data_IF_682220827419
#
_entry.id   IF_682220827419
#
_cell.length_a   1.000
_cell.length_b   1.000
_cell.length_c   1.000
_cell.angle_alpha   90.00
_cell.angle_beta   90.00
_cell.angle_gamma   90.00
#
_symmetry.space_group_name_H-M   'P 1'
#
loop_
_entity.id
_entity.type
_entity.pdbx_description
1 polymer ?
#
# COMPACT_ATOMS: atom_id res chain seq x y z
N UNK A 1 -4.05 3.14 -22.24
CA UNK A 1 -3.12 2.33 -21.40
C UNK A 1 -2.82 2.85 -19.79
N UNK A 2 -2.56 2.15 -19.12
CA UNK A 2 -1.84 2.09 -17.98
C UNK A 2 -0.58 3.20 -17.96
N UNK A 3 0.59 3.00 -18.55
CA UNK A 3 1.73 3.58 -18.96
C UNK A 3 1.09 5.34 -19.01
N UNK A 4 0.07 5.57 -20.07
CA UNK A 4 -0.18 7.06 -20.35
C UNK A 4 -0.84 7.86 -19.13
N UNK A 5 -0.88 7.20 -18.05
CA UNK A 5 -1.45 8.10 -16.80
C UNK A 5 -0.55 7.83 -15.81
N UNK A 6 0.68 7.34 -15.98
CA UNK A 6 1.71 6.79 -15.03
C UNK A 6 2.76 7.78 -15.15
N UNK A 7 3.69 8.34 -13.69
CA UNK A 7 4.84 8.66 -13.95
C UNK A 7 5.82 7.63 -13.08
N UNK A 8 6.79 7.49 -13.88
CA UNK A 8 8.15 7.13 -13.61
C UNK A 8 8.76 7.66 -12.33
N UNK A 9 9.59 6.51 -11.46
CA UNK A 9 10.36 6.92 -10.52
C UNK A 9 11.66 6.68 -10.55
N UNK A 10 12.24 7.51 -10.92
CA UNK A 10 14.10 7.74 -11.53
C UNK A 10 14.80 8.17 -10.23
N UNK A 11 14.03 8.87 -9.30
CA UNK A 11 14.56 9.20 -8.15
C UNK A 11 14.27 9.34 -6.98
N UNK A 12 14.84 8.56 -5.61
CA UNK A 12 14.08 8.67 -4.21
C UNK A 12 15.18 9.98 -3.43
N UNK A 13 14.31 10.85 -3.43
CA UNK A 13 15.16 11.87 -2.38
C UNK A 13 14.60 11.61 -0.67
N UNK A 14 15.59 11.72 0.03
CA UNK A 14 14.99 11.61 1.53
C UNK A 14 15.89 12.88 1.95
N UNK A 15 15.22 13.59 2.93
CA UNK A 15 15.09 15.12 3.38
C UNK A 15 15.17 14.82 4.93
N UNK A 16 16.10 15.14 5.65
CA UNK A 16 16.00 15.59 6.77
C UNK A 16 16.02 17.04 7.33
N UNK A 17 14.91 17.32 7.60
CA UNK A 17 14.75 18.72 7.96
C UNK A 17 14.01 19.27 9.12
N UNK A 18 14.79 18.20 10.00
CA UNK A 18 14.68 17.98 11.58
C UNK A 18 14.90 19.21 12.43
N UNK A 19 13.90 18.99 13.49
CA UNK A 19 13.73 20.44 14.26
C UNK A 19 12.56 20.95 14.12
N UNK A 20 12.43 22.05 15.13
CA UNK A 20 10.86 22.96 15.68
C UNK A 20 11.60 24.20 15.01
N UNK A 21 12.06 24.59 14.16
CA UNK A 21 12.11 25.73 12.96
C UNK A 21 11.78 25.98 12.19
N UNK A 22 11.11 27.46 12.06
CA UNK A 22 10.08 27.95 11.06
C UNK A 22 11.08 29.22 10.60
N UNK A 23 11.66 29.25 9.64
CA UNK A 23 11.09 28.20 8.42
C UNK A 23 11.99 27.39 8.41
N UNK A 24 11.63 25.83 8.06
CA UNK A 24 12.15 24.77 8.21
C UNK A 24 13.58 24.42 7.65
N UNK A 25 14.41 24.09 8.08
CA UNK A 25 16.35 24.20 7.79
C UNK A 25 15.94 22.59 7.06
N UNK A 26 16.75 22.27 5.87
CA UNK A 26 17.01 21.23 5.35
C UNK A 26 18.45 21.01 6.06
N UNK A 27 18.65 19.77 6.78
CA UNK A 27 19.99 19.68 7.23
C UNK A 27 20.81 18.80 6.26
N UNK A 28 20.45 17.38 5.56
CA UNK A 28 20.40 16.40 4.48
C UNK A 28 19.87 16.20 3.48
N UNK A 29 20.11 15.87 2.29
CA UNK A 29 19.43 15.29 1.67
C UNK A 29 20.13 14.41 1.04
N UNK A 30 19.58 13.06 0.70
CA UNK A 30 20.16 12.07 -0.14
C UNK A 30 19.21 11.38 -1.22
N UNK A 31 19.92 11.45 -2.58
CA UNK A 31 19.46 10.94 -3.59
C UNK A 31 20.00 9.80 -4.17
N UNK A 32 18.83 8.76 -4.15
CA UNK A 32 18.73 7.33 -4.66
C UNK A 32 18.60 7.80 -5.81
N UNK A 33 19.38 7.14 -7.01
CA UNK A 33 19.14 7.20 -8.75
C UNK A 33 19.10 6.27 -9.39
N UNK A 34 17.87 5.61 -10.09
CA UNK A 34 17.69 4.48 -10.71
C UNK A 34 18.70 3.68 -11.70
N UNK A 35 19.24 4.86 -12.42
CA UNK A 35 20.54 4.46 -13.39
C UNK A 35 21.66 4.00 -12.28
N UNK A 36 21.78 4.52 -11.27
CA UNK A 36 23.15 3.48 -10.47
C UNK A 36 22.91 1.98 -10.39
N UNK A 37 21.75 1.72 -10.37
CA UNK A 37 21.44 0.08 -10.48
C UNK A 37 20.46 -0.50 -11.74
N UNK A 38 19.81 0.58 -12.44
CA UNK A 38 19.58 -0.56 -13.94
C UNK A 38 19.02 0.40 -14.70
N UNK A 39 19.07 0.14 -16.07
CA UNK A 39 18.47 1.20 -16.79
C UNK A 39 17.10 1.49 -17.29
N UNK A 40 16.08 1.16 -16.10
CA UNK A 40 15.02 1.28 -15.80
C UNK A 40 15.11 1.79 -14.64
N UNK A 41 13.45 2.89 -13.91
CA UNK A 41 13.36 3.49 -13.43
C UNK A 41 13.16 2.61 -12.32
N UNK A 42 13.15 2.90 -10.91
CA UNK A 42 12.45 1.74 -9.84
C UNK A 42 11.29 1.68 -9.89
N UNK A 43 10.39 2.13 -10.46
CA UNK A 43 8.96 1.60 -10.43
C UNK A 43 8.26 2.50 -11.64
N UNK A 44 6.99 2.39 -11.35
CA UNK A 44 5.59 3.45 -11.78
C UNK A 44 4.81 3.90 -10.62
N UNK A 45 4.73 5.40 -10.63
CA UNK A 45 3.60 5.93 -9.86
C UNK A 45 1.93 5.66 -10.53
N UNK A 46 1.05 5.01 -10.11
CA UNK A 46 0.21 5.00 -11.19
C UNK A 46 -1.13 5.34 -9.85
N UNK A 47 -2.16 6.05 -10.52
CA UNK A 47 -3.38 6.44 -9.46
C UNK A 47 -4.15 5.18 -9.81
N UNK A 48 -4.43 4.83 -8.77
CA UNK A 48 -5.32 3.46 -7.63
C UNK A 48 -6.30 2.90 -8.97
N UNK A 49 -7.00 4.34 -9.10
CA UNK A 49 -8.10 4.18 -9.83
C UNK A 49 -8.31 4.03 -11.39
N UNK A 50 -7.04 3.82 -11.80
CA UNK A 50 -6.69 3.45 -13.47
C UNK A 50 -6.18 2.49 -13.17
N UNK A 51 -5.34 2.11 -11.90
CA UNK A 51 -5.14 0.06 -12.10
C UNK A 51 -6.71 -0.24 -11.63
N UNK A 52 -7.28 -0.22 -11.07
CA UNK A 52 -8.86 -0.66 -10.77
C UNK A 52 -9.65 -0.45 -12.35
N UNK A 53 -9.54 0.56 -12.91
CA UNK A 53 -10.57 0.33 -14.17
C UNK A 53 -9.67 -0.37 -15.14
N UNK A 54 -8.43 -0.55 -15.57
CA UNK A 54 -7.89 -1.24 -16.45
C UNK A 54 -7.94 -2.73 -16.25
N UNK A 55 -7.35 -2.76 -14.54
CA UNK A 55 -7.84 -4.83 -14.52
C UNK A 55 -9.41 -4.94 -14.30
N UNK A 56 -10.39 -3.84 -14.07
CA UNK A 56 -11.65 -4.45 -14.34
C UNK A 56 -12.42 -4.55 -15.94
N UNK A 57 -11.29 -3.78 -16.33
CA UNK A 57 -11.94 -3.79 -18.44
C UNK A 57 -11.14 -4.91 -18.90
N UNK A 58 -9.89 -5.89 -18.30
CA UNK A 58 -9.23 -6.64 -18.72
C UNK A 58 -9.93 -7.96 -18.12
N UNK A 59 -10.38 -7.85 -16.84
CA UNK A 59 -11.08 -8.84 -16.57
C UNK A 59 -12.78 -9.28 -17.07
N UNK A 60 -13.24 -8.00 -17.42
CA UNK A 60 -14.45 -8.28 -18.25
C UNK A 60 -14.42 -8.65 -19.36
N UNK A 61 -13.22 -8.33 -20.63
CA UNK A 61 -13.13 -9.05 -21.76
C UNK A 61 -12.31 -10.33 -21.89
N UNK A 62 -11.94 -10.64 -20.85
CA UNK A 62 -11.59 -11.99 -20.16
C UNK A 62 -12.68 -13.16 -20.47
N UNK A 63 -12.79 -13.99 -21.81
CA UNK A 63 -14.17 -14.82 -21.76
C UNK A 63 -14.20 -15.85 -20.55
N UNK A 64 -13.01 -16.04 -19.68
CA UNK A 64 -12.97 -17.17 -18.25
C UNK A 64 -13.63 -16.87 -17.03
N UNK A 65 -13.66 -15.13 -17.29
CA UNK A 65 -13.60 -14.69 -16.02
C UNK A 65 -15.47 -14.02 -15.96
N UNK A 66 -15.66 -14.52 -14.70
CA UNK A 66 -17.54 -13.95 -14.36
C UNK A 66 -16.90 -12.94 -13.08
N UNK A 67 -17.28 -11.31 -13.66
CA UNK A 67 -17.39 -10.10 -12.34
C UNK A 67 -18.54 -10.28 -12.22
N UNK A 68 -18.88 -10.47 -10.67
CA UNK A 68 -20.36 -10.50 -9.62
C UNK A 68 -20.05 -9.08 -9.00
N UNK A 69 -20.34 -7.97 -9.87
CA UNK A 69 -20.49 -6.11 -8.62
C UNK A 69 -21.35 -6.55 -7.34
N UNK A 70 -21.33 -6.20 -6.65
CA UNK A 70 -22.55 -5.60 -5.34
C UNK A 70 -22.76 -6.40 -4.83
N UNK A 71 -21.86 -7.84 -4.51
CA UNK A 71 -22.18 -9.02 -3.98
C UNK A 71 -21.04 -8.98 -2.92
N UNK A 72 -21.01 -9.43 -1.58
CA UNK A 72 -20.36 -9.95 -0.65
C UNK A 72 -20.29 -11.31 -0.09
N UNK A 73 -19.15 -11.67 -0.01
CA UNK A 73 -19.23 -12.95 0.16
C UNK A 73 -19.45 -13.02 1.94
N UNK A 74 -20.37 -13.75 2.38
CA UNK A 74 -21.34 -13.53 3.71
C UNK A 74 -20.45 -14.93 4.63
N UNK A 75 -20.81 -16.32 3.64
CA UNK A 75 -19.89 -18.18 4.56
C UNK A 75 -19.14 -18.47 3.46
N UNK A 76 -18.45 -19.35 4.40
CA UNK A 76 -17.79 -20.18 3.65
C UNK A 76 -17.76 -21.31 4.24
N UNK A 77 -17.86 -22.39 3.25
CA UNK A 77 -18.16 -23.86 3.65
C UNK A 77 -17.11 -24.92 2.79
N UNK A 78 -15.97 -25.60 3.65
CA UNK A 78 -15.16 -26.08 2.89
C UNK A 78 -15.33 -27.82 3.00
N UNK A 79 -14.70 -28.68 1.93
CA UNK A 79 -14.73 -30.24 1.99
C UNK A 79 -13.95 -30.61 1.77
N UNK A 80 -12.76 -31.85 1.64
CA UNK A 80 -11.71 -32.16 0.92
C UNK A 80 -11.96 -31.76 -0.56
N UNK A 81 -13.38 -32.00 -1.24
CA UNK A 81 -12.82 -31.92 -2.58
C UNK A 81 -13.50 -30.40 -3.59
N UNK A 82 -14.31 -29.43 -2.53
CA UNK A 82 -14.44 -28.51 -3.12
C UNK A 82 -15.00 -27.15 -1.87
N UNK A 83 -15.04 -26.01 -2.07
CA UNK A 83 -15.39 -25.29 -1.36
C UNK A 83 -16.77 -24.29 -1.75
N UNK A 84 -17.73 -23.88 -1.06
CA UNK A 84 -18.61 -23.25 -1.27
C UNK A 84 -18.84 -21.82 -0.67
N UNK A 85 -19.07 -20.96 -1.16
CA UNK A 85 -18.92 -19.49 -0.90
C UNK A 85 -20.52 -18.99 -1.06
N UNK A 86 -21.04 -18.58 -0.10
CA UNK A 86 -22.41 -17.98 0.21
C UNK A 86 -22.16 -16.28 -0.30
N UNK A 87 -22.97 -15.84 -1.05
CA UNK A 87 -23.10 -14.27 -0.99
C UNK A 87 -24.20 -13.73 -0.34
N UNK A 88 -24.61 -12.47 -0.50
CA UNK A 88 -25.32 -11.54 0.62
C UNK A 88 -26.90 -11.70 -0.58
N UNK A 89 -27.21 -11.74 -1.36
CA UNK A 89 -27.80 -11.93 -2.42
C UNK A 89 -28.52 -13.48 -2.28
N UNK A 90 -27.75 -14.26 -0.89
CA UNK A 90 -28.48 -15.56 -1.45
C UNK A 90 -27.84 -16.87 -2.16
N UNK A 91 -27.03 -16.40 -3.49
CA UNK A 91 -26.20 -17.05 -4.13
C UNK A 91 -24.59 -17.90 -3.50
N UNK A 92 -25.31 -19.24 -4.13
CA UNK A 92 -24.11 -20.18 -3.69
C UNK A 92 -22.82 -20.75 -4.73
N UNK A 93 -21.72 -20.51 -4.60
CA UNK A 93 -21.01 -20.73 -5.53
C UNK A 93 -20.08 -21.87 -4.93
N UNK A 94 -20.05 -23.44 -5.97
CA UNK A 94 -19.23 -24.10 -5.91
C UNK A 94 -17.64 -24.23 -6.79
N UNK A 95 -16.36 -24.21 -6.02
CA UNK A 95 -15.50 -24.15 -6.26
C UNK A 95 -14.31 -25.17 -5.97
N UNK A 96 -13.41 -25.21 -6.51
CA UNK A 96 -12.03 -26.26 -6.64
C UNK A 96 -11.39 -25.56 -5.06
N UNK A 97 -11.34 -24.01 -5.00
CA UNK A 97 -9.97 -23.03 -4.43
C UNK A 97 -11.06 -21.98 -4.31
N UNK A 98 -10.91 -20.83 -3.55
CA UNK A 98 -11.10 -19.77 -3.11
C UNK A 98 -10.43 -19.26 -2.93
N UNK A 99 -9.87 -17.92 -3.58
CA UNK A 99 -8.52 -16.61 -2.82
C UNK A 99 -9.37 -15.49 -2.42
N UNK A 100 -8.82 -15.63 -1.08
CA UNK A 100 -9.53 -14.64 -0.14
C UNK A 100 -8.86 -12.99 -0.63
N UNK A 101 -9.19 -12.06 -1.00
CA UNK A 101 -8.58 -10.96 -1.33
C UNK A 101 -9.67 -9.64 -0.54
N UNK A 102 -10.76 -10.08 0.36
CA UNK A 102 -11.52 -9.05 0.69
C UNK A 102 -10.96 -8.66 2.17
N UNK A 103 -10.12 -7.63 1.73
CA UNK A 103 -9.43 -6.97 2.76
C UNK A 103 -8.93 -7.26 4.18
N UNK A 104 -8.53 -6.36 5.18
CA UNK A 104 -7.67 -6.30 5.98
C UNK A 104 -8.98 -7.15 7.18
N UNK A 105 -10.24 -6.75 7.12
CA UNK A 105 -11.44 -7.50 8.02
C UNK A 105 -11.89 -8.51 7.49
N UNK A 106 -11.18 -9.22 6.63
CA UNK A 106 -11.39 -10.66 5.61
C UNK A 106 -12.32 -10.86 6.38
N UNK A 107 -13.76 -11.32 5.53
CA UNK A 107 -14.76 -12.45 6.21
C UNK A 107 -14.41 -13.61 5.63
N UNK A 108 -13.90 -14.26 4.71
CA UNK A 108 -13.37 -15.25 4.15
C UNK A 108 -12.42 -15.74 4.92
N UNK A 109 -11.16 -15.06 5.58
CA UNK A 109 -10.38 -15.29 6.61
C UNK A 109 -10.93 -16.16 7.60
N UNK A 110 -11.82 -14.92 8.68
CA UNK A 110 -12.76 -15.67 10.00
C UNK A 110 -13.49 -16.92 9.61
N UNK A 111 -14.04 -16.74 8.69
CA UNK A 111 -14.93 -18.08 8.40
C UNK A 111 -13.64 -19.49 7.81
N UNK A 112 -12.41 -19.33 7.58
CA UNK A 112 -11.79 -20.25 7.78
C UNK A 112 -10.76 -20.70 8.93
N UNK A 113 -11.50 -19.93 9.90
CA UNK A 113 -10.66 -20.07 11.22
C UNK A 113 -9.20 -19.83 11.27
N UNK A 114 -8.77 -18.72 10.55
CA UNK A 114 -7.49 -18.34 10.72
C UNK A 114 -7.38 -17.07 11.49
N UNK A 115 -6.63 -17.04 12.59
CA UNK A 115 -6.20 -15.69 13.40
C UNK A 115 -5.54 -14.72 12.76
N UNK A 116 -5.45 -13.49 13.83
CA UNK A 116 -4.31 -12.36 12.62
C UNK A 116 -3.51 -11.33 14.04
N UNK A 117 -2.05 -11.65 13.86
CA UNK A 117 -1.56 -10.66 14.41
C UNK A 117 -1.54 -9.29 14.07
N UNK A 118 -1.72 -8.68 15.26
CA UNK A 118 -1.90 -6.85 14.87
C UNK A 118 -1.33 -6.02 15.76
N UNK A 119 -0.32 -5.28 15.00
CA UNK A 119 0.39 -4.35 15.53
C UNK A 119 0.11 -2.80 15.40
N UNK A 120 -0.70 -2.05 15.95
CA UNK A 120 -0.95 -0.55 15.35
C UNK A 120 0.13 0.60 16.68
N UNK A 121 0.29 1.42 15.31
CA UNK A 121 1.34 2.32 16.18
C UNK A 121 0.89 3.97 16.24
N UNK A 122 0.05 4.03 16.56
CA UNK A 122 -0.93 5.27 16.99
C UNK A 122 -0.66 6.50 16.33
N UNK A 123 -0.54 5.88 14.64
CA UNK A 123 -0.82 6.63 13.93
C UNK A 123 -1.33 7.00 12.92
N UNK A 124 -1.38 7.77 12.05
CA UNK A 124 -2.46 7.90 10.98
C UNK A 124 -1.86 8.15 9.39
N UNK A 125 -2.19 8.09 8.80
CA UNK A 125 -1.36 8.62 7.69
C UNK A 125 -2.81 8.86 6.47
N UNK A 126 -2.13 10.29 6.24
CA UNK A 126 -3.10 11.07 5.16
C UNK A 126 -2.58 11.26 4.26
N UNK A 127 -3.50 11.17 3.10
CA UNK A 127 -3.50 10.57 1.63
C UNK A 127 -4.48 11.66 1.11
N UNK A 128 -3.36 12.44 -0.19
CA UNK A 128 -4.71 13.38 -0.49
C UNK A 128 -3.72 13.82 -2.33
N UNK A 129 -3.78 14.41 -2.80
CA UNK A 129 -3.39 15.01 -4.24
C UNK A 129 -3.23 16.59 -4.36
N UNK A 130 -2.06 16.85 -4.81
CA UNK A 130 -1.86 18.55 -5.08
C UNK A 130 -1.27 18.89 -6.34
N UNK A 131 -1.68 19.98 -6.55
CA UNK A 131 -0.78 20.41 -7.80
C UNK A 131 0.31 21.55 -7.25
N UNK A 132 1.34 21.94 -7.94
CA UNK A 132 2.88 22.63 -7.11
C UNK A 132 3.27 23.45 -8.34
N UNK A 133 4.12 24.34 -7.93
CA UNK A 133 4.75 25.27 -9.03
C UNK A 133 6.02 24.67 -9.96
N UNK A 134 7.19 24.19 -9.13
CA UNK A 134 8.28 23.35 -9.27
C UNK A 134 7.82 21.89 -10.01
N UNK A 135 8.08 21.47 -10.62
CA UNK A 135 8.43 19.95 -11.55
C UNK A 135 8.92 18.85 -10.94
N UNK A 136 8.34 17.99 -10.81
CA UNK A 136 8.90 16.90 -9.83
C UNK A 136 9.87 16.07 -10.33
N UNK A 137 10.38 16.35 -11.38
CA UNK A 137 11.12 15.89 -12.62
C UNK A 137 11.18 14.06 -11.84
N UNK A 138 10.28 13.66 -11.84
CA UNK A 138 10.15 12.06 -11.58
C UNK A 138 11.01 11.78 -10.36
N UNK A 139 11.12 12.68 -9.39
CA UNK A 139 11.56 12.56 -7.90
C UNK A 139 10.52 12.34 -6.65
N UNK A 140 10.48 11.58 -6.39
CA UNK A 140 9.63 10.75 -5.35
C UNK A 140 10.81 11.43 -3.59
N UNK A 141 10.28 12.90 -3.14
CA UNK A 141 10.51 13.03 -1.97
C UNK A 141 10.14 12.93 -0.67
N UNK A 142 11.09 12.35 0.12
CA UNK A 142 10.58 11.85 1.44
C UNK A 142 11.08 12.96 2.43
N UNK A 143 10.40 13.13 3.58
CA UNK A 143 11.00 14.64 4.05
C UNK A 143 10.58 14.00 5.76
N UNK A 144 11.92 14.19 6.23
CA UNK A 144 11.73 14.27 7.87
C UNK A 144 11.38 14.82 8.68
N UNK A 145 10.64 14.87 9.43
CA UNK A 145 10.74 16.57 10.58
C UNK A 145 10.27 15.89 12.04
N UNK A 146 9.71 16.86 13.20
CA UNK A 146 8.86 16.11 14.19
C UNK A 146 7.88 15.69 13.23
N UNK A 147 7.38 14.20 13.93
CA UNK A 147 6.19 13.81 13.43
C UNK A 147 6.97 12.94 12.85
N UNK A 148 5.72 12.35 11.73
CA UNK A 148 6.33 11.04 10.61
C UNK A 148 6.82 11.49 9.29
N UNK A 149 6.97 11.18 8.45
CA UNK A 149 7.85 11.42 7.15
C UNK A 149 6.04 11.96 6.49
N UNK A 150 6.87 12.85 4.85
CA UNK A 150 5.90 13.44 4.31
C UNK A 150 6.29 13.52 3.20
N UNK A 151 5.75 12.44 2.54
CA UNK A 151 6.05 12.00 0.85
C UNK A 151 5.28 12.63 -0.02
N UNK A 152 6.69 13.17 -0.68
CA UNK A 152 5.66 13.86 -2.25
C UNK A 152 5.93 12.62 -2.90
N UNK A 153 5.13 12.47 -3.89
CA UNK A 153 4.85 10.98 -5.01
C UNK A 153 4.53 11.32 -5.89
N UNK A 154 5.40 11.33 -7.17
CA UNK A 154 5.01 12.11 -9.02
C UNK A 154 3.85 11.26 -8.91
N UNK A 155 3.20 12.09 -9.92
CA UNK A 155 1.56 11.67 -10.26
C UNK A 155 1.58 13.07 -11.93
N UNK A 156 1.13 12.58 -13.06
CA UNK A 156 0.89 13.21 -14.75
C UNK A 156 0.17 14.26 -13.71
N UNK A 157 0.52 15.46 -14.82
CA UNK A 157 0.05 17.01 -14.41
C UNK A 157 -1.34 16.44 -14.18
N UNK A 158 -1.84 17.50 -13.39
CA UNK A 158 -3.46 17.61 -13.81
C UNK A 158 -3.57 19.46 -14.09
N UNK A 159 -4.44 19.26 -15.30
CA UNK A 159 -4.92 20.47 -15.67
C UNK A 159 -3.30 21.19 -16.31
N UNK A 160 -2.73 20.70 -16.52
CA UNK A 160 -1.84 21.44 -17.12
C UNK A 160 -0.58 21.84 -16.24
N UNK A 161 -0.78 21.80 -14.58
CA UNK A 161 0.02 21.88 -13.79
C UNK A 161 1.06 20.49 -13.14
N UNK A 162 2.03 20.93 -13.05
CA UNK A 162 2.75 19.54 -12.25
C UNK A 162 1.85 18.84 -10.80
N UNK A 163 2.10 17.91 -10.99
CA UNK A 163 1.03 17.06 -9.76
C UNK A 163 2.10 15.99 -8.84
N UNK A 164 1.54 16.19 -7.70
CA UNK A 164 2.10 15.06 -6.61
C UNK A 164 0.95 14.35 -5.77
N UNK A 165 0.66 13.04 -5.26
CA UNK A 165 0.22 12.46 -4.46
C UNK A 165 1.09 12.56 -3.13
N UNK A 166 0.48 13.03 -2.35
CA UNK A 166 1.14 13.17 -0.60
C UNK A 166 0.72 12.16 0.35
N UNK A 167 1.45 11.15 1.03
CA UNK A 167 1.77 10.84 2.03
C UNK A 167 2.06 11.09 3.31
N UNK A 168 1.36 11.38 3.93
CA UNK A 168 1.71 12.43 5.32
C UNK A 168 1.51 11.82 6.38
N UNK A 169 2.07 10.96 6.99
CA UNK A 169 2.16 10.57 8.54
C UNK A 169 2.68 11.57 9.82
N UNK A 170 1.32 10.89 10.67
CA UNK A 170 1.81 11.79 11.94
C UNK A 170 0.69 10.67 12.99
N UNK A 171 1.41 11.38 14.12
CA UNK A 171 0.46 10.73 15.70
C UNK A 171 -0.62 11.07 15.36
N UNK A 172 -1.93 9.99 15.83
CA UNK A 172 -3.36 9.96 15.55
C UNK A 172 -4.04 11.35 16.33
N UNK A 173 -3.53 12.24 17.56
CA UNK A 173 -4.25 13.52 17.30
C UNK A 173 -3.96 14.43 16.47
N UNK A 174 -2.64 14.42 15.94
CA UNK A 174 -2.03 15.48 15.38
C UNK A 174 -2.66 15.22 13.74
N UNK A 175 -3.11 14.23 13.50
CA UNK A 175 -3.18 13.54 12.09
C UNK A 175 -4.82 14.16 12.27
N UNK A 176 -6.22 14.06 13.33
CA UNK A 176 -7.08 14.45 13.69
C UNK A 176 -7.30 15.70 13.73
N UNK A 177 -6.26 17.02 13.89
CA UNK A 177 -6.19 18.21 14.15
C UNK A 177 -5.94 18.69 12.74
N UNK A 178 -5.40 18.34 11.87
CA UNK A 178 -5.17 18.51 10.66
C UNK A 178 -6.45 18.14 9.87
N UNK A 179 -7.10 17.42 10.26
CA UNK A 179 -8.34 16.94 8.92
C UNK A 179 -9.41 17.89 9.43
N UNK A 180 -9.56 18.70 10.65
CA UNK A 180 -10.27 19.63 11.07
C UNK A 180 -10.41 20.81 11.10
N UNK A 181 -9.08 21.23 10.16
CA UNK A 181 -8.77 22.77 9.60
C UNK A 181 -9.26 23.18 8.12
N UNK A 182 -9.82 24.16 7.99
CA UNK A 182 -9.89 24.62 7.03
C UNK A 182 -9.36 24.88 5.97
N UNK A 183 -9.71 24.10 4.87
CA UNK A 183 -8.42 24.46 3.79
C UNK A 183 -7.32 25.07 3.55
N UNK A 184 -7.63 26.49 3.43
CA UNK A 184 -6.68 27.48 3.90
C UNK A 184 -5.36 27.45 4.89
N UNK A 185 -6.14 27.18 5.72
CA UNK A 185 -5.39 26.91 7.16
C UNK A 185 -4.20 25.37 7.01
N UNK A 186 -4.92 24.40 6.61
CA UNK A 186 -4.31 23.05 6.09
C UNK A 186 -3.38 23.40 4.98
N UNK A 187 -3.48 23.81 3.63
CA UNK A 187 -2.42 24.23 3.06
C UNK A 187 -1.55 25.09 3.44
N UNK A 188 -1.41 26.02 4.61
CA UNK A 188 -0.16 26.46 5.33
C UNK A 188 0.56 25.74 5.97
N UNK A 189 0.17 24.80 6.47
CA UNK A 189 0.61 23.77 7.37
C UNK A 189 1.53 22.96 6.05
N UNK A 190 0.72 22.39 5.29
CA UNK A 190 1.09 21.39 4.34
C UNK A 190 2.29 22.13 3.26
N UNK A 191 2.30 23.33 3.50
CA UNK A 191 3.36 24.03 2.40
C UNK A 191 4.54 24.57 3.50
N UNK A 192 4.46 24.45 5.15
CA UNK A 192 5.39 24.54 5.81
C UNK A 192 6.34 23.16 5.81
N UNK A 193 5.34 22.58 6.06
CA UNK A 193 5.99 20.49 6.55
C UNK A 193 6.76 20.07 4.49
N UNK A 194 6.09 20.70 3.97
CA UNK A 194 7.01 20.61 2.40
C UNK A 194 8.76 21.17 2.59
N UNK A 195 8.30 22.16 3.29
CA UNK A 195 9.95 22.58 2.99
C UNK A 195 9.76 23.28 2.02
N UNK A 196 9.20 23.48 1.02
CA UNK A 196 9.33 24.16 -0.38
C UNK A 196 9.55 23.52 -1.60
N UNK A 197 9.91 22.52 -1.33
CA UNK A 197 11.10 21.73 -1.91
C UNK A 197 10.44 21.75 -3.91
N UNK A 198 8.78 21.96 -4.07
CA UNK A 198 8.20 21.81 -5.10
C UNK A 198 7.64 23.15 -4.97
N UNK A 199 7.60 24.42 -4.51
CA UNK A 199 7.21 25.75 -4.34
C UNK A 199 5.77 25.58 -3.65
N UNK A 200 4.94 26.48 -3.98
CA UNK A 200 4.08 26.20 -3.44
C UNK A 200 2.58 25.10 -3.76
N UNK A 201 2.40 24.39 -2.90
CA UNK A 201 1.06 23.32 -2.99
C UNK A 201 -0.32 23.66 -2.87
N UNK A 202 -0.90 23.46 -3.68
CA UNK A 202 -2.42 23.20 -4.04
C UNK A 202 -2.95 22.03 -3.35
N UNK A 203 -4.43 21.89 -2.90
CA UNK A 203 -4.95 20.89 -2.37
C UNK A 203 -5.79 20.74 -3.78
N UNK A 204 -5.89 19.34 -4.15
CA UNK A 204 -6.79 19.01 -5.33
C UNK A 204 -7.70 17.95 -5.50
N UNK A 205 -7.63 17.24 -3.76
CA UNK A 205 -8.34 16.37 -3.44
C UNK A 205 -8.97 16.25 -2.14
N UNK A 206 -10.14 15.59 -1.95
CA UNK A 206 -10.12 15.44 -0.49
C UNK A 206 -9.33 14.70 0.59
N UNK A 207 -8.77 14.88 1.91
CA UNK A 207 -7.90 14.34 2.47
C UNK A 207 -8.67 12.70 2.94
N UNK A 208 -7.65 11.70 2.76
CA UNK A 208 -8.09 10.79 2.82
C UNK A 208 -7.32 10.23 4.44
N UNK A 209 -7.82 9.36 5.22
CA UNK A 209 -7.25 8.99 6.03
C UNK A 209 -7.04 7.42 6.54
N UNK A 210 -6.28 6.99 6.91
CA UNK A 210 -5.38 5.75 6.97
C UNK A 210 -4.95 5.30 8.06
N UNK A 211 -5.60 4.31 9.23
CA UNK A 211 -4.86 4.27 10.43
C UNK A 211 -3.84 3.44 10.20
N UNK A 212 -2.86 3.38 10.64
CA UNK A 212 -1.17 3.01 10.68
C UNK A 212 -1.35 1.53 11.65
N UNK A 213 -1.14 0.40 10.89
CA UNK A 213 -0.95 -0.86 11.61
C UNK A 213 -0.04 -2.09 10.40
N UNK A 214 0.47 -2.87 10.94
CA UNK A 214 0.75 -4.10 10.63
C UNK A 214 -0.01 -5.56 10.70
N UNK A 215 -0.52 -6.17 10.35
CA UNK A 215 -1.41 -7.31 10.62
C UNK A 215 -1.10 -8.57 9.63
N UNK A 216 -0.81 -9.47 9.95
CA UNK A 216 -0.32 -11.00 10.00
C UNK A 216 -1.09 -11.75 9.75
N UNK A 217 -1.68 -12.69 9.03
CA UNK A 217 -2.46 -14.20 9.35
C UNK A 217 -1.44 -14.77 10.01
N UNK A 218 -1.90 -15.51 10.72
CA UNK A 218 -1.48 -16.70 11.40
C UNK A 218 -1.00 -17.78 10.05
N UNK A 219 -1.60 -18.04 9.71
CA UNK A 219 -0.85 -18.95 8.09
C UNK A 219 -1.85 -18.10 7.04
N UNK A 220 -1.34 -18.87 5.63
CA UNK A 220 -1.68 -18.38 4.41
C UNK A 220 -3.05 -19.00 3.73
N UNK A 221 -3.22 -20.22 4.27
CA UNK A 221 -4.29 -21.37 3.90
C UNK A 221 -5.10 -21.78 4.98
N UNK A 222 -6.15 -23.07 4.29
CA UNK A 222 -7.13 -23.87 4.68
C UNK A 222 -7.58 -24.43 3.75
N UNK A 223 -8.32 -25.26 4.26
CA UNK A 223 -8.69 -26.09 3.40
C UNK A 223 -9.91 -25.43 2.42
N UNK A 224 -9.25 -25.74 0.96
CA UNK A 224 -9.41 -25.11 -0.50
C UNK A 224 -9.77 -23.21 -0.59
N UNK A 225 -8.58 -22.89 0.70
CA UNK A 225 -8.58 -21.81 0.63
C UNK A 225 -7.74 -20.91 1.01
N UNK A 226 -6.94 -20.18 0.16
CA UNK A 226 -5.44 -19.04 -0.24
C UNK A 226 -6.21 -17.89 0.18
N UNK A 227 -5.59 -17.24 1.35
CA UNK A 227 -5.31 -15.98 1.56
C UNK A 227 -4.41 -14.92 0.58
N UNK A 228 -4.33 -13.62 0.73
CA UNK A 228 -3.62 -12.71 -0.62
C UNK A 228 -4.13 -11.40 0.11
N UNK A 229 -2.79 -10.75 -0.15
CA UNK A 229 -3.23 -8.81 0.04
C UNK A 229 -3.28 -8.82 1.45
N UNK A 230 -4.49 -8.00 1.57
CA UNK A 230 -4.76 -7.00 2.88
C UNK A 230 -5.53 -8.39 3.95
N UNK A 231 -6.12 -9.69 3.12
CA UNK A 231 -7.03 -11.01 3.97
C UNK A 231 -5.69 -11.68 4.34
N UNK A 232 -4.36 -11.46 3.96
CA UNK A 232 -3.27 -12.28 4.73
C UNK A 232 -2.17 -11.08 5.17
N UNK A 233 -2.05 -10.08 4.55
CA UNK A 233 -1.21 -9.12 5.14
C UNK A 233 -1.35 -7.59 5.08
N UNK A 234 -1.26 -6.56 6.48
CA UNK A 234 -1.38 -5.71 6.16
C UNK A 234 -0.11 -5.04 6.77
N UNK A 235 0.29 -3.80 5.66
CA UNK A 235 1.49 -3.11 6.25
C UNK A 235 1.57 -1.43 6.11
N UNK A 236 1.93 -0.94 6.74
CA UNK A 236 2.52 0.70 6.83
C UNK A 236 2.94 0.69 5.05
N UNK A 237 2.68 2.16 4.50
CA UNK A 237 2.70 2.47 3.31
C UNK A 237 4.03 3.28 2.64
N UNK A 238 5.14 2.49 3.73
CA UNK A 238 6.44 2.54 3.83
C UNK A 238 7.02 2.28 2.38
N UNK A 239 7.75 2.54 2.00
CA UNK A 239 8.65 1.42 0.79
C UNK A 239 7.40 1.41 -0.35
N UNK A 240 6.13 1.53 -0.75
CA UNK A 240 5.13 1.23 -1.39
C UNK A 240 5.12 -0.61 -1.45
N UNK A 241 5.05 -1.44 -0.42
CA UNK A 241 5.64 -2.39 -0.47
C UNK A 241 4.15 -3.42 -0.21
N UNK A 242 2.87 -3.08 -0.27
CA UNK A 242 1.94 -3.45 0.34
C UNK A 242 0.89 -4.43 -1.21
N UNK A 243 1.30 -3.41 -2.19
CA UNK A 243 0.79 -4.09 -3.54
C UNK A 243 1.83 -4.91 -4.40
N UNK A 244 3.33 -4.56 -3.88
CA UNK A 244 3.83 -5.64 -4.56
C UNK A 244 3.80 -7.40 -3.49
N UNK A 245 3.87 -6.92 -2.17
CA UNK A 245 3.74 -8.17 -1.74
C UNK A 245 2.77 -9.28 -2.08
N UNK A 246 1.19 -8.40 -2.77
CA UNK A 246 -0.03 -9.05 -3.21
C UNK A 246 0.56 -9.43 -4.44
N UNK A 247 1.23 -8.48 -5.42
CA UNK A 247 1.80 -9.22 -6.91
C UNK A 247 2.48 -10.84 -6.15
N UNK A 248 3.05 -10.81 -5.23
CA UNK A 248 3.84 -11.90 -5.05
C UNK A 248 3.17 -13.06 -4.61
N UNK A 249 2.17 -13.08 -3.82
CA UNK A 249 0.87 -13.67 -3.56
C UNK A 249 0.63 -14.09 -4.76
N UNK A 250 0.13 -13.67 -5.67
CA UNK A 250 -0.40 -13.52 -6.74
C UNK A 250 -0.04 -15.09 -7.84
N UNK A 251 1.65 -14.60 -8.33
CA UNK A 251 2.55 -14.75 -8.60
C UNK A 251 2.50 -16.54 -7.98
N UNK A 252 3.15 -16.47 -6.92
CA UNK A 252 3.29 -17.96 -6.33
C UNK A 252 2.34 -18.66 -6.75
N UNK A 253 0.85 -18.42 -6.24
CA UNK A 253 -0.51 -19.18 -6.74
C UNK A 253 -0.74 -19.58 -8.02
N UNK A 254 -0.47 -18.61 -8.93
CA UNK A 254 -0.53 -18.78 -10.53
C UNK A 254 0.11 -20.06 -10.88
N UNK A 255 1.63 -19.68 -10.20
CA UNK A 255 3.23 -20.81 -10.98
C UNK A 255 2.77 -22.26 -9.96
N UNK A 256 2.36 -22.11 -8.84
CA UNK A 256 2.24 -23.55 -8.32
C UNK A 256 0.55 -24.13 -9.32
N UNK A 257 -0.37 -23.51 -9.34
CA UNK A 257 -1.62 -23.91 -10.09
C UNK A 257 -1.25 -24.03 -11.52
N UNK A 258 -0.32 -23.79 -12.26
CA UNK A 258 0.29 -23.93 -13.65
C UNK A 258 1.01 -25.30 -13.34
N UNK A 259 1.79 -25.56 -11.98
CA UNK A 259 2.75 -26.61 -12.85
C UNK A 259 1.90 -28.10 -12.22
N UNK A 260 0.37 -27.81 -11.41
CA UNK A 260 -0.26 -29.00 -11.19
C UNK A 260 -1.71 -28.73 -11.66
N UNK A 261 -2.45 -28.47 -12.51
CA UNK A 261 -3.48 -28.13 -12.92
C UNK A 261 -5.05 -29.15 -11.70
N UNK A 262 -4.24 -30.01 -12.09
CA UNK A 262 -5.41 -31.24 -11.01
C UNK A 262 -5.43 -31.04 -9.81
N UNK A 263 -4.27 -30.18 -9.28
CA UNK A 263 -4.21 -29.90 -7.44
C UNK A 263 -5.09 -28.60 -7.12
N UNK A 264 -5.28 -27.73 -8.23
CA UNK A 264 -5.70 -26.66 -8.03
C UNK A 264 -6.37 -26.86 -6.49
N UNK A 265 -6.26 -26.16 -5.29
CA UNK A 265 -6.70 -26.25 -4.05
C UNK A 265 -6.86 -27.65 -3.10
N UNK A 266 -6.02 -27.82 -3.54
CA UNK A 266 -5.29 -29.49 -2.75
C UNK A 266 -4.85 -29.05 -1.50
N UNK A 267 -4.58 -29.84 -0.42
CA UNK A 267 -3.73 -29.56 0.55
C UNK A 267 -1.68 -29.16 0.22
N UNK A 268 -1.59 -30.18 -1.19
CA UNK A 268 -0.45 -30.31 -1.25
C UNK A 268 0.08 -28.57 -1.61
N UNK A 269 -1.20 -28.10 -2.67
CA UNK A 269 -0.35 -26.85 -3.32
C UNK A 269 -1.01 -25.65 -2.17
N UNK A 270 -1.46 -25.61 -1.52
CA UNK A 270 -1.50 -24.83 0.10
C UNK A 270 -0.53 -24.55 0.45
N UNK A 271 -0.37 -26.26 1.31
CA UNK A 271 0.86 -25.90 2.28
C UNK A 271 2.25 -25.06 1.72
N UNK A 272 2.43 -25.81 0.20
CA UNK A 272 3.31 -25.16 -0.59
C UNK A 272 3.26 -23.36 -0.75
N UNK A 273 2.41 -23.17 -0.90
CA UNK A 273 1.87 -21.51 -0.42
C UNK A 273 2.31 -21.35 0.12
N UNK A 274 1.91 -21.55 1.39
CA UNK A 274 2.07 -21.02 3.12
C UNK A 274 3.93 -20.87 2.95
N UNK A 275 4.07 -22.17 2.65
CA UNK A 275 5.71 -22.51 2.87
C UNK A 275 6.66 -21.26 2.10
N UNK A 276 6.33 -21.08 1.32
CA UNK A 276 6.60 -20.04 -0.35
C UNK A 276 6.56 -18.97 0.45
N UNK A 277 5.43 -17.82 0.78
CA UNK A 277 5.02 -16.65 1.22
C UNK A 277 4.89 -16.32 2.70
N UNK A 278 4.92 -17.08 3.82
CA UNK A 278 4.44 -16.71 4.94
C UNK A 278 5.83 -16.31 5.64
N UNK A 279 7.04 -16.81 5.05
CA UNK A 279 8.64 -16.54 5.58
C UNK A 279 8.75 -14.99 4.83
N UNK A 280 8.56 -15.00 3.82
CA UNK A 280 8.98 -13.68 3.25
C UNK A 280 7.84 -12.29 3.19
N UNK A 281 6.83 -12.36 4.11
CA UNK A 281 5.89 -11.56 4.55
C UNK A 281 6.04 -11.13 5.74
N UNK A 282 6.65 -11.86 6.47
CA UNK A 282 6.64 -11.92 7.79
C UNK A 282 8.20 -11.25 7.75
N UNK A 283 9.52 -11.67 6.77
CA UNK A 283 10.47 -10.77 6.92
C UNK A 283 10.46 -9.32 6.60
N UNK A 284 9.66 -8.91 5.23
CA UNK A 284 8.85 -7.82 5.22
C UNK A 284 8.26 -6.71 6.32
N UNK A 285 7.14 -7.25 6.82
CA UNK A 285 6.26 -6.97 7.58
C UNK A 285 7.14 -6.22 8.91
N UNK A 286 8.24 -7.74 9.00
CA UNK A 286 9.43 -6.98 10.78
C UNK A 286 10.22 -5.28 9.97
N UNK A 287 10.77 -5.90 8.90
CA UNK A 287 11.60 -4.70 8.51
C UNK A 287 10.43 -3.52 8.18
N UNK A 288 9.78 -3.59 7.84
CA UNK A 288 8.59 -2.27 7.69
C UNK A 288 8.66 -1.70 9.03
N UNK A 289 8.03 -2.60 9.53
CA UNK A 289 7.50 -1.66 11.34
C UNK A 289 9.07 -1.66 11.90
N UNK A 290 10.43 -2.03 12.12
CA UNK A 290 11.62 -1.02 12.54
C UNK A 290 11.53 0.18 11.77
N UNK A 291 11.75 -0.07 10.26
CA UNK A 291 11.56 1.35 10.03
C UNK A 291 10.49 2.53 9.70
N UNK A 292 9.64 1.92 10.51
CA UNK A 292 8.85 2.68 11.00
C UNK A 292 8.78 3.55 12.33
N UNK A 293 9.29 2.61 13.00
CA UNK A 293 9.81 2.72 14.61
C UNK A 293 11.38 4.11 14.40
N UNK A 294 11.53 3.60 13.52
CA UNK A 294 13.38 4.47 13.28
C UNK A 294 12.26 5.75 12.36
N UNK A 295 11.61 6.04 11.21
CA UNK A 295 11.00 7.17 10.86
C UNK A 295 10.54 8.17 11.96
N UNK A 296 9.85 7.58 13.76
CA UNK A 296 9.19 8.04 13.91
C UNK A 296 9.80 8.29 15.11
N UNK A 297 11.35 8.14 15.35
CA UNK A 297 11.69 8.23 16.57
C UNK A 297 12.30 9.88 16.75
N UNK A 298 11.72 10.32 17.58
CA UNK A 298 12.57 12.09 18.52
C UNK A 298 13.81 12.19 18.68
N UNK A 299 14.65 11.02 19.55
CA UNK A 299 15.54 11.07 19.99
C UNK A 299 16.57 11.29 18.50
N UNK A 300 17.34 12.30 18.93
CA UNK A 300 18.41 12.91 18.35
C UNK A 300 19.53 12.00 17.79
N UNK A 301 20.03 11.21 18.74
CA UNK A 301 20.89 9.95 18.64
C UNK A 301 20.38 8.65 17.34
N UNK A 302 19.43 8.52 17.73
CA UNK A 302 18.07 7.84 16.75
C UNK A 302 18.07 8.92 14.97
N UNK A 303 18.41 9.78 15.08
CA UNK A 303 18.07 10.56 13.94
C UNK A 303 19.66 10.43 13.15
N UNK A 304 20.39 10.68 13.52
CA UNK A 304 22.09 10.39 13.70
C UNK A 304 22.05 8.94 12.46
N UNK A 305 21.41 8.24 13.34
CA UNK A 305 21.58 6.17 12.26
C UNK A 305 20.87 6.20 10.84
N UNK A 306 19.90 7.82 10.81
CA UNK A 306 19.46 7.55 9.31
C UNK A 306 19.57 8.89 8.26
N UNK A 307 20.83 9.32 8.69
CA UNK A 307 21.80 9.65 7.65
C UNK A 307 22.94 9.18 7.24
#
# INVERSE_FOLDING_TARGET
KVSDHSSPLEVMRIIDAGGVESPPIIRLQKDFVASDVSDLPFGWNVPNYILRREFQTAARAHPNITLKSGARATKLFTRMTEARVTFDDGDVYKCKLVIAADGRHSTMRQSAGIGVSTTRYGQTALAFAVTHDIPHQNISTEIHRKGGPFTLVPLPDYQGHPSSAIVWMEKNSEADRLRGLETAEFETEMNQRSCGVLGDLKLITQLSAWPMMSQIADRLNSQRVALIAEAAHVVPPIGAQGLNMSLGDIRTLVELGADAPNEIGSERMLEAYNKARLPDIRTRVTGISLLNQASMAENQTLRNLRA
#
